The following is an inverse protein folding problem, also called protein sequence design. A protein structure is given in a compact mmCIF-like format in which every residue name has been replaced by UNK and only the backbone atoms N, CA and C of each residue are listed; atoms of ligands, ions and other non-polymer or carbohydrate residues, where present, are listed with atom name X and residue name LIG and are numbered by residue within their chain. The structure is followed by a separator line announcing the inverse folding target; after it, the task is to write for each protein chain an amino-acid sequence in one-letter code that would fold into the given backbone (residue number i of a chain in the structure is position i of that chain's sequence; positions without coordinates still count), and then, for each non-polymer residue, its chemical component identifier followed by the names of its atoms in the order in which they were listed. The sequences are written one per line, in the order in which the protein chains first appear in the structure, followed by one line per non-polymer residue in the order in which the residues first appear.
data_IF_077393542600
#
_entry.id   IF_077393542600
#
_cell.length_a   1.000
_cell.length_b   1.000
_cell.length_c   1.000
_cell.angle_alpha   90.00
_cell.angle_beta   90.00
_cell.angle_gamma   90.00
#
_symmetry.space_group_name_H-M   'P 1'
#
loop_
_entity.id
_entity.type
_entity.pdbx_description
1 polymer ?
#
# COMPACT_ATOMS: atom_id res chain seq x y z
N UNK A 1 9.92 11.30 19.08
CA UNK A 1 9.93 10.13 18.91
C UNK A 1 10.31 10.10 17.25
N UNK A 2 11.38 9.48 16.87
CA UNK A 2 12.12 9.25 15.93
C UNK A 2 11.31 8.57 14.71
N UNK A 3 11.43 8.50 13.71
CA UNK A 3 10.92 7.67 12.40
C UNK A 3 11.02 6.68 12.97
N UNK A 4 12.25 5.98 12.80
CA UNK A 4 12.79 4.61 13.70
C UNK A 4 12.14 3.92 14.55
N UNK A 5 11.72 4.98 15.85
CA UNK A 5 11.40 4.65 16.80
C UNK A 5 9.74 4.34 16.55
N UNK A 6 9.67 5.22 15.97
CA UNK A 6 7.73 5.05 15.65
C UNK A 6 7.59 3.74 14.81
N UNK A 7 8.47 3.06 13.67
CA UNK A 7 8.31 2.37 12.75
C UNK A 7 8.38 0.95 13.76
N UNK A 8 9.53 0.77 15.12
CA UNK A 8 9.75 -0.48 15.86
C UNK A 8 8.84 -0.61 16.34
N UNK A 9 8.15 0.57 16.89
CA UNK A 9 6.06 0.76 17.52
C UNK A 9 5.33 0.09 17.09
N UNK A 10 5.26 0.71 15.94
CA UNK A 10 4.11 0.26 15.09
C UNK A 10 4.30 -1.19 14.48
N UNK A 11 5.30 -1.79 13.99
CA UNK A 11 5.33 -3.10 13.88
C UNK A 11 4.70 -4.37 14.52
N UNK A 12 5.23 -3.59 16.12
CA UNK A 12 4.93 -4.51 17.29
C UNK A 12 3.33 -4.65 17.32
N UNK A 13 2.27 -3.33 16.98
CA UNK A 13 0.90 -2.73 17.27
C UNK A 13 0.58 -3.21 15.99
N UNK A 14 1.11 -3.32 14.81
CA UNK A 14 0.59 -3.75 13.42
C UNK A 14 -0.44 -5.42 13.96
N UNK A 15 0.01 -6.03 14.57
CA UNK A 15 -0.71 -7.72 14.60
C UNK A 15 -1.84 -7.85 15.71
N UNK A 16 -1.99 -6.35 16.38
CA UNK A 16 -3.20 -6.25 17.51
C UNK A 16 -3.80 -5.35 16.75
N UNK A 17 -4.03 -4.39 16.13
CA UNK A 17 -4.24 -3.58 15.47
C UNK A 17 -5.68 -4.00 14.65
N UNK A 18 -6.66 -3.87 15.10
CA UNK A 18 -8.05 -4.20 14.63
C UNK A 18 -8.73 -3.69 12.93
N UNK A 19 -8.90 -4.23 12.00
CA UNK A 19 -9.89 -3.83 11.08
C UNK A 19 -10.85 -2.63 11.42
N UNK A 20 -11.41 -2.62 12.19
CA UNK A 20 -12.17 -1.43 12.83
C UNK A 20 -10.69 -0.03 13.00
N UNK A 21 -9.88 -0.43 13.67
CA UNK A 21 -8.96 0.58 14.08
C UNK A 21 -8.29 1.03 12.64
N UNK A 22 -8.26 0.27 11.82
CA UNK A 22 -7.74 0.52 10.45
C UNK A 22 -8.22 1.45 9.77
N UNK A 23 -9.42 0.83 9.21
CA UNK A 23 -10.81 1.87 8.97
C UNK A 23 -10.76 3.02 9.86
N UNK A 24 -10.63 3.46 10.68
CA UNK A 24 -11.19 4.87 11.44
C UNK A 24 -9.73 5.29 11.17
N UNK A 25 -8.43 4.84 10.86
CA UNK A 25 -7.44 5.32 10.57
C UNK A 25 -7.02 5.71 8.84
N UNK A 26 -8.22 5.16 8.32
CA UNK A 26 -8.11 5.33 6.40
C UNK A 26 -9.20 6.94 6.36
N UNK A 27 -10.47 6.75 7.05
CA UNK A 27 -11.39 7.66 6.98
C UNK A 27 -10.31 8.95 6.99
N UNK A 28 -10.04 9.36 9.25
CA UNK A 28 -9.22 10.39 9.17
C UNK A 28 -8.10 10.54 8.19
N UNK A 29 -7.37 10.03 7.46
CA UNK A 29 -6.41 10.58 6.22
C UNK A 29 -7.63 11.24 4.97
N UNK A 30 -8.60 10.25 4.80
CA UNK A 30 -9.77 11.06 3.66
C UNK A 30 -10.13 12.26 4.20
N UNK A 31 -9.84 12.35 5.55
CA UNK A 31 -11.14 13.95 5.78
C UNK A 31 -10.14 14.83 5.95
N UNK A 32 -8.56 14.08 5.83
CA UNK A 32 -7.50 15.42 5.18
C UNK A 32 -7.32 15.92 3.91
N UNK A 33 -8.10 15.07 3.37
CA UNK A 33 -7.25 14.79 1.78
C UNK A 33 -6.39 14.02 1.16
N UNK A 34 -5.70 12.87 2.31
CA UNK A 34 -4.58 12.32 2.14
C UNK A 34 -5.08 10.22 1.77
N UNK A 35 -4.10 10.14 1.00
CA UNK A 35 -4.82 8.46 0.57
C UNK A 35 -3.46 7.73 0.53
N UNK A 36 -3.11 6.69 1.30
CA UNK A 36 -2.84 5.32 0.99
C UNK A 36 -2.77 5.43 -0.58
N UNK A 37 -1.60 5.02 -0.52
CA UNK A 37 -0.73 4.02 -1.76
C UNK A 37 0.17 3.01 -1.62
N UNK A 38 -0.28 1.96 -1.79
CA UNK A 38 0.73 0.61 -1.69
C UNK A 38 1.46 0.50 -3.10
N UNK A 39 2.53 0.76 -3.30
CA UNK A 39 3.58 -0.24 -4.06
C UNK A 39 4.13 -1.30 -3.97
N UNK A 40 3.80 -2.43 -5.13
CA UNK A 40 3.53 -3.56 -4.73
C UNK A 40 4.30 -4.59 -5.62
N UNK A 41 4.98 -5.37 -5.92
CA UNK A 41 5.52 -6.52 -7.07
C UNK A 41 4.28 -7.61 -6.90
N UNK A 42 3.53 -7.76 -6.35
CA UNK A 42 2.05 -8.58 -6.49
C UNK A 42 1.26 -7.50 -6.68
N UNK A 43 0.01 -8.74 -6.97
CA UNK A 43 -1.62 -8.37 -6.94
C UNK A 43 -2.22 -7.99 -5.94
N UNK A 44 -1.37 -8.08 -4.59
CA UNK A 44 -1.77 -7.74 -3.18
C UNK A 44 -2.73 -9.05 -2.98
N UNK A 45 -2.78 -10.10 -3.99
CA UNK A 45 -3.81 -10.89 -4.05
C UNK A 45 -3.40 -12.49 -4.23
N UNK A 46 -3.54 -13.48 -3.54
CA UNK A 46 -3.56 -14.51 -4.13
C UNK A 46 -4.43 -15.73 -4.04
N UNK A 47 -4.69 -17.11 -5.11
CA UNK A 47 -5.82 -17.64 -5.06
C UNK A 47 -5.52 -18.80 -4.04
N UNK A 48 -6.69 -18.36 -3.16
CA UNK A 48 -6.85 -19.12 -1.92
C UNK A 48 -6.42 -20.83 -2.82
N UNK A 49 -6.45 -21.98 -1.48
CA UNK A 49 -6.41 -23.27 -1.70
C UNK A 49 -8.01 -23.46 -2.01
N UNK A 50 -8.37 -23.02 -1.33
CA UNK A 50 -9.92 -23.32 -1.11
C UNK A 50 -10.95 -22.53 -2.55
N UNK A 51 -10.34 -21.85 -3.43
CA UNK A 51 -11.16 -20.98 -4.29
C UNK A 51 -11.16 -19.56 -3.88
N UNK A 52 -10.91 -18.37 -4.64
CA UNK A 52 -11.20 -17.00 -4.19
C UNK A 52 -9.75 -16.12 -4.09
N UNK A 53 -9.98 -14.89 -4.07
CA UNK A 53 -8.58 -14.29 -4.16
C UNK A 53 -8.59 -13.57 -2.53
N UNK A 54 -7.47 -13.98 -1.91
CA UNK A 54 -7.12 -13.77 -0.46
C UNK A 54 -6.25 -12.61 -0.28
N UNK A 55 -6.24 -11.48 0.32
CA UNK A 55 -5.07 -10.63 0.48
C UNK A 55 -3.85 -11.22 1.07
N UNK A 56 -2.49 -10.84 0.14
CA UNK A 56 -1.16 -11.75 0.41
C UNK A 56 -0.31 -10.24 1.35
N UNK A 57 0.24 -10.27 2.47
CA UNK A 57 1.45 -9.44 2.27
C UNK A 57 2.61 -9.72 1.74
N UNK A 58 2.91 -8.69 1.27
CA UNK A 58 3.93 -8.84 0.42
C UNK A 58 5.49 -8.33 1.12
N UNK A 59 6.25 -8.75 0.88
CA UNK A 59 7.38 -8.50 1.54
C UNK A 59 8.52 -7.22 1.17
N UNK A 60 7.94 -6.51 -0.39
CA UNK A 60 8.72 -5.55 -0.88
C UNK A 60 7.59 -4.69 -1.20
N UNK A 61 6.55 -3.40 0.36
CA UNK A 61 5.83 -2.88 -0.48
C UNK A 61 6.65 -1.48 -0.25
N UNK A 62 6.15 -1.02 -0.85
CA UNK A 62 6.44 1.06 -0.61
C UNK A 62 5.26 1.72 -0.46
N UNK A 63 4.81 2.04 1.25
CA UNK A 63 3.83 2.36 1.46
C UNK A 63 3.72 4.14 1.52
N UNK A 64 3.21 4.88 0.46
CA UNK A 64 2.96 6.56 0.34
C UNK A 64 1.56 6.77 1.15
N UNK A 65 1.94 7.90 1.18
CA UNK A 65 0.74 8.96 1.87
C UNK A 65 0.75 9.71 0.67
N UNK A 66 -0.16 10.43 -0.05
CA UNK A 66 -0.36 11.28 -1.19
C UNK A 66 -1.49 12.16 -1.10
N UNK A 67 -1.58 12.90 -1.81
CA UNK A 67 -3.15 13.62 -2.30
C UNK A 67 -3.73 13.48 -3.46
N UNK A 68 -4.67 14.16 -3.29
CA UNK A 68 -5.87 14.08 -4.46
C UNK A 68 -4.92 14.16 -5.84
N UNK A 69 -4.25 15.19 -5.82
CA UNK A 69 -3.49 15.84 -7.13
C UNK A 69 -2.54 14.25 -7.47
N UNK A 70 -1.76 14.17 -6.09
CA UNK A 70 -0.88 12.99 -6.73
C UNK A 70 -1.66 11.71 -7.21
N UNK A 71 -2.56 11.38 -6.64
CA UNK A 71 -3.28 10.42 -7.54
C UNK A 71 -3.54 11.01 -8.86
N UNK A 72 -3.97 11.69 -9.40
CA UNK A 72 -4.66 12.10 -10.56
C UNK A 72 -3.58 11.98 -11.43
N UNK A 73 -2.13 13.10 -10.95
CA UNK A 73 -1.13 12.98 -11.89
C UNK A 73 -0.40 11.45 -12.27
N UNK A 74 -0.71 10.76 -11.34
CA UNK A 74 -0.70 8.85 -11.08
C UNK A 74 -1.85 8.38 -12.10
N UNK A 75 -3.03 8.71 -12.51
CA UNK A 75 -3.93 8.58 -13.31
C UNK A 75 -4.72 7.69 -12.62
N UNK A 76 -4.58 7.39 -11.55
CA UNK A 76 -5.58 6.72 -10.08
C UNK A 76 -6.42 7.39 -10.33
N UNK A 77 -8.29 7.40 -9.53
CA UNK A 77 -9.26 7.56 -9.19
C UNK A 77 -9.25 8.06 -7.70
N UNK A 78 -9.90 8.48 -7.21
CA UNK A 78 -9.83 8.85 -5.99
C UNK A 78 -10.05 7.76 -4.65
N UNK A 79 -9.18 7.68 -3.82
CA UNK A 79 -9.04 7.04 -2.80
C UNK A 79 -7.93 5.67 -2.85
N UNK A 80 -7.90 4.87 -2.02
CA UNK A 80 -6.71 4.56 -1.80
C UNK A 80 -6.28 3.12 -2.67
N UNK A 81 -5.14 2.85 -2.50
CA UNK A 81 -4.93 1.91 -4.13
C UNK A 81 -3.85 1.05 -3.94
N UNK A 82 -3.85 0.04 -4.05
CA UNK A 82 -2.45 -1.18 -3.89
C UNK A 82 -2.70 -1.22 -5.66
N UNK A 83 -1.13 -0.72 -6.10
CA UNK A 83 -0.35 -1.11 -7.58
C UNK A 83 0.62 -1.44 -7.83
N UNK A 84 0.66 -2.15 -8.78
CA UNK A 84 1.97 -3.06 -8.85
C UNK A 84 3.10 -2.38 -9.81
N UNK A 85 4.43 -2.08 -9.13
CA UNK A 85 5.39 -1.90 -9.45
C UNK A 85 5.88 -1.66 -10.57
N UNK A 86 6.01 -0.76 -11.64
CA UNK A 86 6.23 -0.92 -13.24
C UNK A 86 7.74 -2.04 -12.80
N UNK A 87 7.47 -3.20 -13.83
CA UNK A 87 8.31 -3.45 -14.43
C UNK A 87 9.36 -2.75 -15.04
N UNK A 88 10.48 -3.16 -14.34
CA UNK A 88 11.87 -2.46 -14.37
C UNK A 88 11.59 -2.96 -16.56
N UNK A 89 11.35 -2.24 -17.19
CA UNK A 89 11.89 -2.68 -18.71
C UNK A 89 13.46 -2.76 -18.47
N UNK A 90 13.71 -4.18 -18.62
CA UNK A 90 14.39 -5.08 -19.11
C UNK A 90 15.88 -3.76 -20.55
N UNK A 91 16.68 -3.02 -20.07
CA UNK A 91 17.13 -2.43 -21.13
C UNK A 91 18.61 -3.78 -21.18
N UNK A 92 18.13 -4.86 -22.06
CA UNK A 92 18.60 -5.28 -22.93
C UNK A 92 18.60 -5.29 -24.15
N UNK A 93 18.79 -4.20 -24.81
CA UNK A 93 19.51 -3.67 -26.40
C UNK A 93 20.92 -4.36 -26.33
N UNK A 94 21.16 -4.98 -27.22
CA UNK A 94 21.71 -5.63 -27.83
C UNK A 94 23.41 -4.65 -27.85
N UNK A 95 24.57 -5.41 -27.75
CA UNK A 95 25.51 -5.60 -28.67
C UNK A 95 26.27 -6.84 -29.37
#
# INVERSE_FOLDING_TARGET
MQAKEMGVMFTRHAEQITSKCWGDFLQQLEEKGLYVLIETDTIGRVMSPLGGLMPMPCKSETLHIVTADELEQRGLPLGHHIVTKPKAKDKTTTA
#
